data_IF_402986390745
#
_entry.id   IF_402986390745
#
_cell.length_a   1.000
_cell.length_b   1.000
_cell.length_c   1.000
_cell.angle_alpha   90.00
_cell.angle_beta   90.00
_cell.angle_gamma   90.00
#
_symmetry.space_group_name_H-M   'P 1'
#
loop_
_entity.id
_entity.type
_entity.pdbx_description
1 polymer ?
#
# COMPACT_ATOMS: atom_id res chain seq x y z
N UNK A 1 47.48 -72.28 32.46
CA UNK A 1 46.38 -71.74 31.06
C UNK A 1 46.28 -70.77 30.99
N UNK A 2 46.36 -70.27 32.38
CA UNK A 2 45.91 -68.66 32.70
C UNK A 2 46.31 -67.56 32.33
N UNK A 3 47.42 -67.51 32.36
CA UNK A 3 48.19 -66.50 31.19
C UNK A 3 47.92 -65.91 30.03
N UNK A 4 47.89 -67.17 29.06
CA UNK A 4 47.05 -67.20 27.70
C UNK A 4 46.30 -66.51 27.68
N UNK A 5 44.73 -66.74 28.60
CA UNK A 5 43.39 -66.18 28.64
C UNK A 5 43.77 -64.73 28.96
N UNK A 6 44.56 -64.23 30.00
CA UNK A 6 44.73 -63.07 30.44
C UNK A 6 45.02 -62.11 28.65
N UNK A 7 46.06 -62.54 28.51
CA UNK A 7 46.76 -62.18 26.91
C UNK A 7 45.38 -61.68 26.28
N UNK A 8 44.86 -62.80 25.62
CA UNK A 8 43.45 -62.79 24.84
C UNK A 8 42.35 -61.88 25.20
N UNK A 9 42.26 -61.70 26.71
CA UNK A 9 41.06 -60.59 27.12
C UNK A 9 41.98 -59.47 27.06
N UNK A 10 43.14 -58.55 27.11
CA UNK A 10 43.62 -57.49 27.48
C UNK A 10 43.69 -57.34 25.60
N UNK A 11 43.84 -57.78 24.88
CA UNK A 11 43.34 -57.52 22.99
C UNK A 11 42.33 -57.40 22.81
N UNK A 12 41.56 -58.25 23.79
CA UNK A 12 39.61 -58.00 23.26
C UNK A 12 39.44 -57.04 23.91
N UNK A 13 39.96 -55.72 25.30
CA UNK A 13 39.30 -55.02 25.60
C UNK A 13 40.02 -53.61 24.78
N UNK A 14 41.43 -53.87 24.33
CA UNK A 14 42.08 -52.88 23.67
C UNK A 14 41.25 -52.37 22.00
N UNK A 15 41.07 -53.62 21.58
CA UNK A 15 39.88 -53.52 20.12
C UNK A 15 38.58 -53.02 20.84
N UNK A 16 37.85 -53.31 21.77
CA UNK A 16 36.39 -52.93 22.24
C UNK A 16 36.96 -51.32 22.34
N UNK A 17 37.78 -50.86 23.28
CA UNK A 17 38.10 -49.65 23.25
C UNK A 17 38.20 -49.23 22.01
N UNK A 18 38.81 -49.93 20.95
CA UNK A 18 39.29 -48.59 19.80
C UNK A 18 37.77 -48.52 19.00
N UNK A 19 37.23 -49.72 18.88
CA UNK A 19 35.87 -49.34 18.50
C UNK A 19 34.58 -48.17 18.89
N UNK A 20 35.12 -48.45 20.21
CA UNK A 20 34.12 -47.35 21.09
C UNK A 20 34.81 -45.97 20.93
N UNK A 21 35.68 -45.82 20.47
CA UNK A 21 36.56 -44.47 20.16
C UNK A 21 36.15 -44.26 18.88
N UNK A 22 36.54 -45.07 17.66
CA UNK A 22 35.78 -44.85 16.17
C UNK A 22 34.59 -44.52 15.88
N UNK A 23 33.49 -45.22 17.44
CA UNK A 23 32.09 -44.70 17.09
C UNK A 23 31.86 -43.41 17.25
N UNK A 24 32.37 -43.09 18.32
CA UNK A 24 32.43 -42.24 19.46
C UNK A 24 33.05 -40.89 18.41
N UNK A 25 34.13 -40.95 17.99
CA UNK A 25 34.72 -40.18 16.92
C UNK A 25 33.86 -40.15 15.81
N UNK A 26 33.20 -41.08 15.22
CA UNK A 26 32.32 -40.64 13.72
C UNK A 26 31.18 -40.10 14.24
N UNK A 27 30.44 -40.18 15.53
CA UNK A 27 29.40 -39.34 15.67
C UNK A 27 29.40 -38.25 15.56
N UNK A 28 30.93 -37.57 16.87
CA UNK A 28 31.31 -36.59 16.76
C UNK A 28 31.15 -35.85 15.90
N UNK A 29 31.94 -36.42 14.28
CA UNK A 29 32.31 -35.74 13.48
C UNK A 29 31.80 -35.82 12.23
N UNK A 30 30.80 -37.06 11.83
CA UNK A 30 29.92 -37.08 11.24
C UNK A 30 28.40 -36.52 11.57
N UNK A 31 27.84 -36.84 12.46
CA UNK A 31 26.71 -36.32 13.12
C UNK A 31 26.30 -35.15 13.40
N UNK A 32 27.84 -34.07 13.46
CA UNK A 32 27.32 -32.38 13.79
C UNK A 32 27.26 -31.52 12.40
N UNK A 33 26.06 -31.73 11.46
CA UNK A 33 26.21 -31.27 10.47
C UNK A 33 26.50 -29.27 10.74
N UNK A 34 28.02 -29.16 10.51
CA UNK A 34 28.14 -27.65 10.27
C UNK A 34 28.21 -27.60 9.05
N UNK A 35 27.56 -25.67 8.52
CA UNK A 35 27.46 -25.49 7.33
C UNK A 35 27.69 -23.71 7.69
N UNK A 36 29.05 -23.64 6.65
CA UNK A 36 29.44 -22.09 6.84
C UNK A 36 28.11 -21.59 6.26
N UNK A 37 27.60 -21.88 5.69
CA UNK A 37 26.36 -21.35 4.78
C UNK A 37 24.49 -21.19 5.56
N UNK A 38 25.13 -20.91 5.89
CA UNK A 38 23.71 -19.90 7.09
C UNK A 38 23.18 -18.64 6.19
N UNK A 39 22.10 -19.07 5.71
CA UNK A 39 21.13 -17.98 4.65
C UNK A 39 20.12 -17.28 5.39
N UNK A 40 20.03 -16.51 5.97
CA UNK A 40 18.47 -15.53 6.69
C UNK A 40 18.05 -15.26 5.34
N UNK A 41 16.68 -15.35 4.81
CA UNK A 41 15.62 -14.45 4.05
C UNK A 41 14.80 -13.56 4.65
N UNK A 42 14.55 -12.45 4.49
CA UNK A 42 14.04 -11.30 5.30
C UNK A 42 13.20 -10.54 4.21
N UNK A 43 11.80 -10.44 4.17
CA UNK A 43 10.94 -9.93 2.78
C UNK A 43 10.99 -8.40 3.42
N UNK A 44 11.26 -7.65 2.14
CA UNK A 44 11.60 -6.21 2.69
C UNK A 44 10.51 -5.45 1.80
N UNK A 45 9.46 -4.55 2.64
CA UNK A 45 8.72 -3.57 1.89
C UNK A 45 9.04 -2.38 2.02
N UNK A 46 9.37 -1.45 1.01
CA UNK A 46 10.07 -0.67 0.71
C UNK A 46 8.68 0.47 0.92
N UNK A 47 8.26 1.51 1.66
CA UNK A 47 7.14 2.33 1.68
C UNK A 47 7.76 4.08 1.05
N UNK A 48 7.19 4.07 -0.08
CA UNK A 48 7.33 5.07 -0.57
C UNK A 48 5.76 6.15 -0.89
N UNK A 49 5.80 7.55 -0.41
CA UNK A 49 4.16 8.40 -0.06
C UNK A 49 3.89 8.63 -1.71
N UNK A 50 2.88 7.98 -1.84
CA UNK A 50 2.13 8.19 -3.52
C UNK A 50 1.65 9.84 -3.38
N UNK A 51 2.14 10.92 -2.78
CA UNK A 51 1.99 12.22 -2.98
C UNK A 51 3.10 12.94 -2.00
N UNK A 52 3.77 14.02 -3.09
CA UNK A 52 5.13 14.48 -2.75
C UNK A 52 4.25 15.92 -1.56
N UNK A 53 5.71 15.89 -0.83
CA UNK A 53 5.33 16.74 -0.28
C UNK A 53 6.48 17.11 1.44
N UNK A 54 6.17 18.20 2.11
CA UNK A 54 7.25 18.18 3.24
C UNK A 54 6.13 17.49 4.54
N UNK A 55 7.48 16.16 5.18
CA UNK A 55 6.64 15.34 6.25
C UNK A 55 6.91 16.41 7.41
N UNK A 56 5.48 16.21 8.05
CA UNK A 56 5.57 17.43 9.39
C UNK A 56 5.72 16.47 10.61
N UNK A 57 5.38 15.62 10.49
CA UNK A 57 5.41 14.46 11.79
C UNK A 57 6.12 13.08 11.20
N UNK A 58 6.53 12.46 11.99
CA UNK A 58 7.78 11.29 12.41
C UNK A 58 6.68 10.27 13.10
N UNK A 59 6.04 9.41 13.05
CA UNK A 59 5.35 8.84 14.47
C UNK A 59 6.00 7.20 14.83
N UNK A 60 7.45 7.66 13.96
CA UNK A 60 8.57 5.60 13.86
C UNK A 60 9.38 6.11 14.78
N UNK A 61 10.08 5.63 15.25
CA UNK A 61 11.65 5.44 15.79
C UNK A 61 12.15 4.00 14.90
N UNK A 62 13.50 4.56 14.90
CA UNK A 62 14.26 2.93 14.30
C UNK A 62 14.24 1.96 15.19
N UNK A 63 14.38 0.99 14.20
CA UNK A 63 14.02 -0.83 14.68
C UNK A 63 12.77 -0.55 15.65
N UNK A 64 11.77 -0.08 14.80
CA UNK A 64 10.25 -0.41 15.80
C UNK A 64 9.25 -1.46 15.23
N UNK A 65 9.12 -2.17 15.52
CA UNK A 65 7.75 -2.62 15.53
C UNK A 65 6.57 -2.47 15.20
N UNK A 66 6.28 -2.28 14.12
CA UNK A 66 4.95 -1.28 13.86
C UNK A 66 4.03 -2.75 13.03
N UNK A 67 2.11 -2.20 13.29
CA UNK A 67 1.10 -3.04 12.97
C UNK A 67 0.73 -2.48 11.67
N UNK A 68 0.43 -3.48 10.67
CA UNK A 68 -0.81 -2.80 9.31
C UNK A 68 -1.38 -2.10 9.92
N UNK A 69 -1.58 -0.65 9.13
CA UNK A 69 -2.39 -0.02 9.17
C UNK A 69 -1.80 1.81 10.35
N UNK A 70 -0.74 1.20 10.83
CA UNK A 70 -0.29 1.60 11.97
C UNK A 70 0.01 3.34 11.11
N UNK A 71 0.32 4.28 11.50
CA UNK A 71 0.44 5.89 10.44
C UNK A 71 2.21 5.91 11.00
N UNK A 72 2.86 5.92 10.40
CA UNK A 72 4.07 6.23 10.20
C UNK A 72 4.41 7.68 9.79
N UNK A 73 4.44 8.17 9.10
CA UNK A 73 4.42 9.63 9.22
C UNK A 73 3.60 10.23 8.53
N UNK A 74 3.05 11.43 8.67
CA UNK A 74 2.41 12.58 8.18
C UNK A 74 2.93 13.55 7.17
N UNK A 75 2.08 14.01 5.82
CA UNK A 75 2.65 15.08 5.21
C UNK A 75 1.79 16.44 5.16
N UNK A 76 2.61 17.56 5.18
CA UNK A 76 1.68 18.71 5.08
C UNK A 76 0.20 18.51 4.69
N UNK A 77 -0.56 18.51 4.91
CA UNK A 77 -1.98 18.38 4.20
C UNK A 77 -2.29 20.12 3.78
N UNK A 78 -1.62 21.18 4.14
CA UNK A 78 -2.31 22.19 4.02
C UNK A 78 -3.28 22.87 2.54
N UNK A 79 -1.86 22.28 1.81
CA UNK A 79 -1.98 22.66 0.33
C UNK A 79 -3.05 21.27 -0.34
N UNK A 80 -3.11 20.28 0.12
CA UNK A 80 -4.23 19.40 -0.17
C UNK A 80 -5.44 19.78 0.43
N UNK A 81 -5.74 20.22 1.38
CA UNK A 81 -6.76 20.74 1.62
C UNK A 81 -7.31 22.43 1.52
N UNK A 82 -6.95 22.86 1.05
CA UNK A 82 -6.58 24.29 -0.16
C UNK A 82 -7.75 23.36 -1.32
N UNK A 83 -6.32 22.36 -1.92
CA UNK A 83 -6.86 21.51 -3.28
C UNK A 83 -8.32 21.36 -3.16
N UNK A 84 -9.10 20.72 -1.92
CA UNK A 84 -10.13 19.95 -2.22
C UNK A 84 -11.08 21.41 -1.82
N UNK A 85 -10.85 22.17 -1.20
CA UNK A 85 -11.88 23.75 -0.97
C UNK A 85 -11.70 24.33 -2.22
N UNK A 86 -10.69 24.25 -3.16
CA UNK A 86 -10.76 24.42 -4.46
C UNK A 86 -11.49 24.07 -5.51
N UNK A 87 -12.04 22.41 -5.36
CA UNK A 87 -12.20 22.03 -6.04
C UNK A 87 -13.78 21.86 -5.91
N UNK A 88 -14.16 21.47 -4.55
CA UNK A 88 -15.43 21.77 -3.99
C UNK A 88 -16.26 23.35 -4.93
N UNK A 89 -15.60 24.32 -4.39
CA UNK A 89 -16.06 25.63 -5.27
C UNK A 89 -16.24 25.83 -6.58
N UNK A 90 -15.73 24.89 -7.05
CA UNK A 90 -15.05 24.27 -8.84
C UNK A 90 -17.03 23.49 -9.22
N UNK A 91 -17.07 22.56 -8.20
CA UNK A 91 -17.95 21.59 -8.37
C UNK A 91 -19.10 22.72 -8.20
N UNK A 92 -19.46 23.43 -7.01
CA UNK A 92 -20.60 24.14 -7.17
C UNK A 92 -21.11 25.20 -7.58
N UNK A 93 -19.84 25.89 -8.42
CA UNK A 93 -20.06 26.92 -9.56
C UNK A 93 -20.53 25.56 -11.48
N UNK A 94 -19.75 24.63 -11.81
CA UNK A 94 -20.21 23.94 -12.20
C UNK A 94 -22.28 23.34 -12.34
N UNK A 95 -22.32 23.49 -10.38
CA UNK A 95 -23.61 22.73 -10.54
C UNK A 95 -24.81 24.05 -10.72
N UNK A 96 -24.43 25.35 -10.46
CA UNK A 96 -24.90 26.52 -10.55
C UNK A 96 -24.88 26.27 -12.39
N UNK A 97 -23.92 26.54 -12.72
CA UNK A 97 -23.95 26.74 -14.43
C UNK A 97 -25.07 25.87 -15.13
N UNK A 98 -25.02 24.51 -14.51
CA UNK A 98 -25.77 23.08 -15.05
C UNK A 98 -27.19 24.00 -14.93
N UNK A 99 -27.61 24.10 -13.75
CA UNK A 99 -29.20 24.77 -13.15
C UNK A 99 -29.37 25.68 -13.70
N UNK A 100 -28.34 26.83 -14.31
CA UNK A 100 -28.93 27.47 -15.08
C UNK A 100 -29.54 27.37 -16.62
N UNK A 101 -28.55 26.31 -17.39
CA UNK A 101 -28.73 26.08 -18.46
C UNK A 101 -30.03 25.11 -18.78
N UNK A 102 -30.31 24.27 -17.38
CA UNK A 102 -31.43 23.60 -17.13
C UNK A 102 -33.00 24.44 -16.96
N UNK A 103 -32.95 25.50 -16.47
CA UNK A 103 -33.71 26.95 -16.40
C UNK A 103 -34.30 27.46 -17.55
N UNK A 104 -32.95 27.42 -18.47
CA UNK A 104 -32.79 28.39 -19.76
C UNK A 104 -33.65 26.77 -20.82
N UNK A 105 -33.05 25.79 -20.92
CA UNK A 105 -33.84 24.99 -21.66
C UNK A 105 -35.54 24.30 -21.17
N UNK A 106 -36.02 24.24 -19.78
CA UNK A 106 -37.27 24.44 -19.30
C UNK A 106 -38.04 25.50 -20.29
N UNK A 107 -37.75 27.05 -20.27
CA UNK A 107 -38.19 27.94 -20.45
C UNK A 107 -38.58 27.68 -21.78
N UNK A 108 -37.45 27.44 -22.89
CA UNK A 108 -37.41 27.31 -23.84
C UNK A 108 -38.61 26.40 -24.14
N UNK A 109 -38.79 24.96 -23.65
CA UNK A 109 -39.68 24.08 -24.31
C UNK A 109 -41.33 24.38 -23.24
N UNK A 110 -41.57 25.52 -22.50
CA UNK A 110 -42.88 25.96 -22.62
C UNK A 110 -43.20 27.66 -23.26
N UNK A 111 -42.29 27.68 -24.67
CA UNK A 111 -42.84 28.50 -25.29
C UNK A 111 -43.64 28.20 -26.68
N UNK A 112 -44.32 28.53 -26.82
CA UNK A 112 -45.26 27.92 -28.25
C UNK A 112 -44.87 27.67 -29.37
N UNK A 113 -44.44 26.71 -30.12
CA UNK A 113 -44.08 26.00 -31.13
C UNK A 113 -44.00 27.43 -32.36
N UNK A 114 -44.83 28.38 -32.17
CA UNK A 114 -44.54 29.59 -33.30
C UNK A 114 -43.78 30.70 -32.70
N UNK A 115 -42.94 30.78 -31.59
CA UNK A 115 -42.12 31.76 -31.51
C UNK A 115 -40.74 31.42 -30.78
N UNK A 116 -40.30 29.97 -31.44
CA UNK A 116 -39.10 28.97 -30.62
C UNK A 116 -39.11 28.17 -31.92
N UNK A 117 -37.29 27.70 -32.75
CA UNK A 117 -37.23 27.13 -33.53
C UNK A 117 -37.18 25.76 -32.86
N UNK A 118 -37.45 24.54 -33.45
CA UNK A 118 -36.96 22.99 -32.81
C UNK A 118 -35.20 23.54 -33.24
N UNK A 119 -34.34 24.20 -33.82
CA UNK A 119 -32.67 24.05 -33.64
C UNK A 119 -32.40 24.85 -32.15
N UNK A 120 -33.29 25.79 -32.00
CA UNK A 120 -33.03 26.70 -30.76
C UNK A 120 -33.50 25.74 -29.51
N UNK A 121 -34.46 24.52 -29.37
CA UNK A 121 -34.46 23.95 -28.30
C UNK A 121 -33.47 22.92 -28.44
N UNK A 122 -33.03 21.99 -29.29
CA UNK A 122 -31.89 21.62 -29.51
C UNK A 122 -30.62 21.72 -28.94
N UNK A 123 -30.30 23.31 -29.54
CA UNK A 123 -29.02 24.01 -28.95
C UNK A 123 -29.43 24.10 -27.24
N UNK A 124 -30.36 24.41 -26.65
CA UNK A 124 -30.26 24.64 -25.46
C UNK A 124 -30.42 23.37 -24.81
N UNK A 125 -30.62 22.26 -25.33
CA UNK A 125 -30.77 20.73 -24.61
C UNK A 125 -28.94 20.33 -24.86
N UNK A 126 -28.52 20.84 -25.77
CA UNK A 126 -27.18 19.97 -25.98
C UNK A 126 -26.37 21.40 -24.75
N UNK A 127 -26.87 22.45 -24.35
CA UNK A 127 -26.22 22.82 -23.65
C UNK A 127 -26.51 22.65 -22.19
N UNK A 128 -27.28 22.11 -21.81
CA UNK A 128 -27.86 21.22 -20.83
C UNK A 128 -26.31 20.25 -20.89
N UNK A 129 -26.46 19.17 -21.74
CA UNK A 129 -25.55 18.12 -21.84
C UNK A 129 -23.79 18.51 -21.53
N UNK A 130 -23.95 19.28 -22.19
CA UNK A 130 -21.95 20.30 -21.89
C UNK A 130 -22.26 20.76 -20.27
N UNK A 131 -22.65 21.47 -19.96
CA UNK A 131 -23.15 21.48 -18.41
C UNK A 131 -23.23 20.39 -17.50
N UNK A 132 -23.65 19.59 -17.66
CA UNK A 132 -23.55 18.13 -17.40
C UNK A 132 -22.00 17.52 -17.58
N UNK A 133 -21.71 17.48 -18.48
CA UNK A 133 -20.33 17.27 -18.48
C UNK A 133 -19.42 17.99 -17.99
N UNK A 134 -19.48 19.12 -17.24
CA UNK A 134 -18.52 20.10 -17.00
C UNK A 134 -19.06 19.33 -15.20
N UNK A 135 -20.09 19.72 -14.83
CA UNK A 135 -20.26 18.62 -13.57
C UNK A 135 -19.75 17.76 -13.18
N UNK A 136 -19.89 16.35 -14.07
CA UNK A 136 -18.61 15.22 -13.86
C UNK A 136 -17.17 15.93 -13.88
N UNK A 137 -16.84 16.51 -14.87
CA UNK A 137 -15.44 16.90 -14.71
C UNK A 137 -14.77 17.31 -13.25
N UNK A 138 -15.44 18.36 -12.78
CA UNK A 138 -15.48 18.73 -11.67
C UNK A 138 -15.57 17.97 -10.89
N UNK A 139 -16.71 17.11 -10.55
CA UNK A 139 -16.61 15.81 -9.36
C UNK A 139 -15.27 15.15 -9.23
N UNK A 140 -15.00 14.44 -10.43
CA UNK A 140 -13.70 13.90 -10.66
C UNK A 140 -12.31 14.64 -10.45
N UNK A 141 -12.17 15.83 -10.39
CA UNK A 141 -11.05 16.63 -9.43
C UNK A 141 -11.23 16.41 -8.58
N UNK A 142 -12.91 17.24 -8.01
CA UNK A 142 -13.00 16.94 -6.34
C UNK A 142 -12.41 15.22 -5.77
N UNK A 143 -13.02 14.49 -6.29
CA UNK A 143 -12.48 13.09 -6.00
C UNK A 143 -10.71 12.96 -6.19
N UNK A 144 -10.56 13.45 -7.05
CA UNK A 144 -8.71 13.34 -7.23
C UNK A 144 -7.95 14.30 -6.02
N UNK A 145 -8.94 15.26 -5.43
CA UNK A 145 -8.03 16.15 -4.36
C UNK A 145 -7.93 15.56 -2.94
N UNK A 146 -9.18 14.65 -2.69
CA UNK A 146 -9.71 14.11 -1.64
C UNK A 146 -8.80 12.85 -1.57
N UNK A 147 -8.35 11.80 -2.78
CA UNK A 147 -7.65 11.06 -2.70
C UNK A 147 -6.39 11.46 -1.89
N UNK A 148 -6.18 12.68 -2.96
CA UNK A 148 -4.29 13.07 -2.58
C UNK A 148 -4.31 13.54 -1.18
N UNK A 149 -5.65 14.00 -0.63
CA UNK A 149 -5.43 14.73 0.56
C UNK A 149 -5.74 12.91 1.68
N UNK A 150 -5.69 11.92 1.48
CA UNK A 150 -5.71 10.75 2.08
C UNK A 150 -4.54 9.82 1.89
N UNK A 151 -3.28 10.13 0.87
CA UNK A 151 -2.14 10.03 0.69
C UNK A 151 -1.31 10.88 1.60
N UNK A 152 -2.04 12.00 2.33
CA UNK A 152 -0.50 12.47 3.11
C UNK A 152 -0.55 11.94 4.21
N UNK A 153 -1.56 10.83 4.66
CA UNK A 153 -1.30 9.98 6.01
C UNK A 153 -0.59 8.82 5.26
N UNK A 154 0.65 8.70 5.63
CA UNK A 154 1.37 7.22 5.22
C UNK A 154 1.54 6.05 5.87
N UNK A 155 0.88 4.52 5.54
CA UNK A 155 0.73 3.93 6.79
C UNK A 155 1.59 2.54 6.31
N UNK A 156 2.01 1.52 7.43
CA UNK A 156 2.36 0.27 7.38
C UNK A 156 1.49 -0.73 6.19
N UNK A 157 2.04 -1.07 5.54
CA UNK A 157 0.81 -2.05 4.84
C UNK A 157 1.11 -3.55 5.05
N UNK A 158 2.19 -4.21 6.22
CA UNK A 158 1.94 -5.05 6.88
C UNK A 158 2.58 -4.77 7.80
N UNK A 159 2.73 -5.97 8.80
CA UNK A 159 3.63 -6.50 10.56
C UNK A 159 4.65 -6.08 10.25
N UNK A 160 5.31 -5.34 10.94
CA UNK A 160 7.45 -5.60 10.61
C UNK A 160 8.17 -4.85 10.99
N UNK A 161 9.10 -5.33 11.31
CA UNK A 161 10.22 -4.41 12.11
C UNK A 161 10.50 -3.55 11.00
#
# INVERSE_FOLDING_TARGET
MLMKTIKYFSSLLVLAVALIAGWWLWNYYMQSPWTRDGKVRAEQVSVTPQVSGTITTLHIKDNQFVHAGEVLFRIDQTPFHIAVLNAEAQLAKAQSDLSKANNEANRRRHLSQKYISAEDLDTANINVKAMQANVAVAEATLKQAQWQLTQTVVKAPVDGW
#
